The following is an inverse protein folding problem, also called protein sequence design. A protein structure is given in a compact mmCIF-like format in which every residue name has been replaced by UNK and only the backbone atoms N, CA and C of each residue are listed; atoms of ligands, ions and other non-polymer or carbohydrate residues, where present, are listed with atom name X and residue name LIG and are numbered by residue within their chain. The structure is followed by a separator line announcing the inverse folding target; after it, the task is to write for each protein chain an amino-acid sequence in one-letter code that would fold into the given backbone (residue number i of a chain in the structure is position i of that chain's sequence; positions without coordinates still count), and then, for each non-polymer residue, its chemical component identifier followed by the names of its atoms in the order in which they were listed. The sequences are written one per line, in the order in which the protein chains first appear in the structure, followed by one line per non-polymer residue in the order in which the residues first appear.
data_IF_359546728836
#
_entry.id   IF_359546728836
#
_cell.length_a   1.000
_cell.length_b   1.000
_cell.length_c   1.000
_cell.angle_alpha   90.00
_cell.angle_beta   90.00
_cell.angle_gamma   90.00
#
_symmetry.space_group_name_H-M   'P 1'
#
loop_
_entity.id
_entity.type
_entity.pdbx_description
1 polymer ?
#
# COMPACT_ATOMS: atom_id res chain seq x y z
N UNK A 1 -6.74 -10.54 2.94
CA UNK A 1 -8.02 -8.91 2.87
C UNK A 1 -8.00 -8.62 1.92
N UNK A 2 -9.20 -8.32 1.34
CA UNK A 2 -9.63 -7.64 0.04
C UNK A 2 -9.58 -6.11 0.31
N UNK A 3 -9.04 -5.39 -0.65
CA UNK A 3 -8.99 -3.56 -0.80
C UNK A 3 -10.03 -3.46 -0.81
N UNK A 4 -10.61 -1.89 -0.60
CA UNK A 4 -12.28 -1.29 -1.47
C UNK A 4 -11.60 -0.46 -1.48
N UNK A 5 -12.48 0.81 -1.87
CA UNK A 5 -11.89 2.22 -3.26
C UNK A 5 -11.87 3.33 -1.86
N UNK A 6 -11.52 3.90 -2.16
CA UNK A 6 -10.79 5.28 -1.56
C UNK A 6 -10.76 4.68 0.50
N UNK A 7 -9.55 4.34 0.13
CA UNK A 7 -8.56 3.67 1.15
C UNK A 7 -7.02 3.69 0.96
N UNK A 8 -6.70 2.99 2.13
CA UNK A 8 -4.80 3.27 2.40
C UNK A 8 -4.55 1.88 2.66
N UNK A 9 -3.19 1.29 2.36
CA UNK A 9 -2.93 0.26 3.37
C UNK A 9 -1.43 0.25 3.36
N UNK A 10 -1.06 -0.95 4.28
CA UNK A 10 0.41 -1.20 4.17
C UNK A 10 0.17 -2.65 3.91
N UNK A 11 1.25 -2.60 3.28
CA UNK A 11 1.54 -4.28 2.31
C UNK A 11 3.12 -4.23 3.01
N UNK A 12 3.65 -5.60 4.26
CA UNK A 12 4.64 -5.61 4.57
C UNK A 12 5.29 -6.82 4.04
N UNK A 13 6.40 -7.12 3.86
CA UNK A 13 7.71 -7.93 3.39
C UNK A 13 8.16 -8.84 4.10
N UNK A 14 8.98 -9.37 4.17
CA UNK A 14 9.69 -10.26 5.21
C UNK A 14 9.52 -9.70 6.57
N UNK A 15 9.91 -8.51 7.02
CA UNK A 15 9.50 -7.89 7.91
C UNK A 15 8.95 -6.32 8.45
N UNK A 16 8.57 -6.48 9.71
CA UNK A 16 7.40 -4.88 9.90
C UNK A 16 8.40 -3.51 9.62
N UNK A 17 9.92 -3.49 9.11
CA UNK A 17 10.00 -2.26 9.00
C UNK A 17 10.60 -2.61 7.26
N UNK A 18 9.83 -3.37 6.45
CA UNK A 18 9.87 -3.34 5.31
C UNK A 18 8.08 -3.26 4.86
N UNK A 19 7.91 -2.31 4.19
CA UNK A 19 6.46 -2.15 3.69
C UNK A 19 6.53 -1.24 2.35
N UNK A 20 5.40 -1.19 1.99
CA UNK A 20 4.46 -0.18 0.79
C UNK A 20 3.17 0.58 1.12
N UNK A 21 3.27 1.54 1.07
CA UNK A 21 2.27 2.34 1.71
C UNK A 21 0.97 2.48 0.19
N UNK A 22 0.46 1.86 -0.22
CA UNK A 22 -0.91 1.72 -1.02
C UNK A 22 -2.36 3.12 -0.87
N UNK A 23 -3.19 3.70 -1.50
CA UNK A 23 -3.81 4.43 -1.88
C UNK A 23 -4.53 4.04 -3.08
N UNK A 24 -5.98 3.68 -2.56
CA UNK A 24 -7.05 3.26 -3.97
C UNK A 24 -7.65 4.44 -4.10
N UNK A 25 -8.18 4.97 -5.39
CA UNK A 25 -9.06 5.85 -5.82
C UNK A 25 -10.58 4.65 -6.13
N UNK A 26 -11.48 5.08 -7.09
CA UNK A 26 -12.44 4.13 -7.03
C UNK A 26 -12.31 3.39 -7.70
N UNK A 27 -11.36 2.85 -8.37
CA UNK A 27 -10.88 2.03 -9.35
C UNK A 27 -9.60 1.26 -9.49
N UNK A 28 -8.45 2.06 -9.23
CA UNK A 28 -6.84 2.12 -9.25
C UNK A 28 -5.81 1.87 -8.00
N UNK A 29 -5.31 1.18 -8.02
CA UNK A 29 -4.43 1.04 -6.99
C UNK A 29 -3.59 1.87 -6.94
N UNK A 30 -2.99 2.71 -6.63
CA UNK A 30 -1.40 3.54 -6.10
C UNK A 30 0.07 3.45 -5.09
N UNK A 31 0.83 3.03 -5.44
CA UNK A 31 1.58 3.19 -4.57
C UNK A 31 2.17 4.41 -4.60
N UNK A 32 2.41 5.27 -3.55
CA UNK A 32 2.22 6.37 -2.87
C UNK A 32 3.85 6.57 -1.40
N UNK A 33 4.39 5.28 -0.85
CA UNK A 33 5.33 5.47 -0.77
C UNK A 33 6.15 4.14 -0.27
N UNK A 34 7.38 4.04 -0.02
CA UNK A 34 8.37 2.27 0.33
C UNK A 34 9.06 2.51 1.03
N UNK A 35 9.42 1.65 2.12
CA UNK A 35 10.31 1.72 3.18
C UNK A 35 11.31 0.32 3.42
N UNK A 36 12.41 0.17 3.06
CA UNK A 36 12.91 -1.10 2.70
C UNK A 36 14.01 -1.11 4.79
N UNK A 37 13.78 -1.92 5.69
CA UNK A 37 14.38 -2.15 6.62
C UNK A 37 15.31 -0.98 7.27
N UNK A 38 16.41 -0.84 7.09
CA UNK A 38 17.36 0.55 7.66
C UNK A 38 16.97 1.87 6.88
N UNK A 39 16.44 1.70 5.63
CA UNK A 39 16.60 3.18 4.39
C UNK A 39 15.33 3.89 5.17
N UNK A 40 15.94 5.09 5.04
CA UNK A 40 14.43 5.73 5.16
C UNK A 40 13.14 5.71 4.33
N UNK A 41 12.37 6.23 5.08
CA UNK A 41 10.87 6.47 3.73
C UNK A 41 11.14 6.43 2.71
N UNK A 42 10.85 6.32 1.57
CA UNK A 42 11.05 7.27 -0.07
C UNK A 42 9.30 7.51 -0.44
N UNK A 43 8.89 8.57 -0.36
CA UNK A 43 7.75 9.35 -0.85
C UNK A 43 7.90 9.02 -2.46
N UNK A 44 6.86 8.63 -2.75
CA UNK A 44 6.81 8.42 -4.48
C UNK A 44 5.51 9.28 -4.66
N UNK A 45 6.26 9.87 -6.27
CA UNK A 45 5.05 10.71 -7.14
C UNK A 45 3.75 9.34 -6.71
N UNK A 46 2.43 9.87 -6.65
CA UNK A 46 1.58 8.90 -6.85
C UNK A 46 1.75 8.34 -8.40
N UNK A 47 1.79 7.34 -8.46
CA UNK A 47 2.35 6.17 -9.14
C UNK A 47 0.78 4.95 -9.10
N UNK A 48 0.53 4.71 -10.63
CA UNK A 48 -1.21 3.83 -10.87
C UNK A 48 0.06 2.81 -10.80
N UNK A 49 -0.21 1.97 -9.85
CA UNK A 49 0.24 0.36 -10.35
C UNK A 49 -0.68 -0.37 -11.69
N UNK A 50 -0.27 -1.24 -12.07
CA UNK A 50 -1.10 -1.95 -13.28
C UNK A 50 -2.04 -2.61 -12.86
N UNK A 51 -2.88 -2.53 -11.96
CA UNK A 51 -3.77 -3.03 -10.95
C UNK A 51 -4.85 -2.60 -10.85
N UNK A 52 -6.19 -2.91 -11.53
CA UNK A 52 -7.44 -2.36 -10.94
C UNK A 52 -7.80 -2.91 -9.64
N UNK A 53 -8.81 -2.24 -8.87
CA UNK A 53 -9.35 -2.69 -7.28
C UNK A 53 -9.57 -4.29 -7.54
N UNK A 54 -10.17 -5.06 -7.99
CA UNK A 54 -10.43 -6.04 -8.62
C UNK A 54 -9.45 -6.99 -8.77
N UNK A 55 -8.90 -6.64 -9.91
CA UNK A 55 -7.62 -7.12 -10.45
C UNK A 55 -6.70 -7.86 -9.40
N UNK A 56 -6.50 -6.44 -8.47
CA UNK A 56 -5.54 -6.72 -7.50
C UNK A 56 -6.24 -7.78 -5.99
N UNK A 57 -7.63 -7.59 -5.93
CA UNK A 57 -7.95 -8.89 -5.28
C UNK A 57 -8.10 -10.00 -5.98
N UNK A 58 -8.23 -9.98 -7.08
CA UNK A 58 -8.20 -11.28 -7.64
C UNK A 58 -6.79 -12.24 -7.73
N UNK A 59 -5.73 -11.63 -7.65
CA UNK A 59 -4.78 -12.26 -8.03
C UNK A 59 -3.26 -11.80 -6.93
N UNK A 60 -3.33 -10.52 -6.45
CA UNK A 60 -2.53 -10.16 -5.31
C UNK A 60 -2.53 -10.34 -4.06
N UNK A 61 -3.97 -10.76 -4.07
CA UNK A 61 -4.48 -10.73 -2.71
C UNK A 61 -4.15 -12.53 -2.12
N UNK A 62 -3.84 -13.20 -2.85
CA UNK A 62 -3.12 -14.77 -3.13
C UNK A 62 -1.36 -14.38 -2.36
N UNK A 63 -0.87 -13.51 -2.08
CA UNK A 63 0.32 -13.35 -1.53
C UNK A 63 0.46 -13.45 -0.39
N UNK A 64 1.53 -13.87 0.12
CA UNK A 64 1.56 -14.55 1.70
C UNK A 64 2.10 -12.82 2.28
N UNK A 65 1.87 -11.85 1.81
CA UNK A 65 2.41 -10.40 2.47
C UNK A 65 1.29 -10.15 2.96
N UNK A 66 2.07 -9.83 4.44
CA UNK A 66 0.56 -8.93 5.46
C UNK A 66 0.39 -7.76 5.57
N UNK A 67 -1.13 -7.40 4.71
CA UNK A 67 -1.57 -5.98 4.37
C UNK A 67 -2.49 -5.56 5.50
N UNK A 68 -2.19 -4.20 6.04
CA UNK A 68 -3.25 -3.43 6.81
C UNK A 68 -4.02 -2.33 6.27
N UNK A 69 -5.01 -2.38 6.71
CA UNK A 69 -5.61 -0.78 6.00
C UNK A 69 -5.21 0.12 7.26
N UNK A 70 -4.64 1.15 6.86
CA UNK A 70 -4.26 2.34 8.00
C UNK A 70 -5.81 3.19 7.14
N UNK A 71 -5.31 4.38 8.67
CA UNK A 71 -5.81 5.76 8.66
C UNK A 71 -5.42 6.53 7.67
N UNK A 72 -6.31 7.60 6.84
CA UNK A 72 -5.67 8.75 6.34
C UNK A 72 -4.69 9.21 6.99
N UNK A 73 -5.17 9.73 8.35
CA UNK A 73 -4.52 10.26 9.61
C UNK A 73 -2.62 9.21 10.17
N UNK A 74 -2.90 8.41 9.92
CA UNK A 74 -1.70 7.50 9.78
C UNK A 74 -0.76 7.60 8.56
N UNK A 75 -1.19 7.62 7.62
CA UNK A 75 -0.63 8.31 6.45
C UNK A 75 -0.01 9.29 6.79
N UNK A 76 -0.39 10.15 6.81
CA UNK A 76 -0.06 11.35 7.35
C UNK A 76 1.38 11.63 8.35
N UNK A 77 0.86 10.65 9.50
CA UNK A 77 1.91 10.66 10.33
C UNK A 77 3.40 10.14 9.32
N UNK A 78 3.25 9.00 8.72
CA UNK A 78 4.04 8.25 8.21
C UNK A 78 4.71 8.97 7.23
N UNK A 79 4.42 10.17 6.31
CA UNK A 79 4.64 10.76 5.47
C UNK A 79 5.14 12.12 5.98
N UNK A 80 5.46 12.23 6.96
CA UNK A 80 6.23 13.46 7.74
C UNK A 80 7.76 13.49 7.71
#
# INVERSE_FOLDING_TARGET
MKIKPNSYYKRYYNNINSYDIFYTDTKHVYEIARKYTNDPLVKLAKKEVWWTIEEWNKFINRSNYKMEEISKGDVFLELL
#
